data_IF_645807510155
#
_entry.id   IF_645807510155
#
_cell.length_a   1.000
_cell.length_b   1.000
_cell.length_c   1.000
_cell.angle_alpha   90.00
_cell.angle_beta   90.00
_cell.angle_gamma   90.00
#
_symmetry.space_group_name_H-M   'P 1'
#
loop_
_entity.id
_entity.type
_entity.pdbx_description
1 polymer ?
#
# COMPACT_ATOMS: atom_id res chain seq x y z
N UNK A 1 18.44 -0.47 38.16
CA UNK A 1 19.29 -0.70 37.18
C UNK A 1 19.05 -0.51 35.96
N UNK A 2 19.52 0.77 35.44
CA UNK A 2 18.68 1.23 33.58
C UNK A 2 19.04 -0.01 32.82
N UNK A 3 18.80 -0.96 32.30
CA UNK A 3 19.56 -1.06 31.64
C UNK A 3 19.57 -0.62 29.57
N UNK A 4 20.35 -0.33 29.69
CA UNK A 4 20.59 1.03 28.40
C UNK A 4 20.35 -0.26 26.88
N UNK A 5 19.40 -0.16 26.26
CA UNK A 5 19.42 -0.82 24.98
C UNK A 5 19.93 0.08 24.03
N UNK A 6 20.98 -0.61 23.43
CA UNK A 6 21.94 -0.46 22.40
C UNK A 6 21.36 -0.64 20.94
N UNK A 7 21.19 0.49 20.23
CA UNK A 7 20.00 -0.03 19.00
C UNK A 7 20.52 1.25 17.90
N UNK A 8 21.01 1.19 16.60
CA UNK A 8 21.56 1.75 15.63
C UNK A 8 19.32 2.62 14.98
N UNK A 9 18.68 2.41 15.20
CA UNK A 9 17.22 2.82 14.77
C UNK A 9 16.44 2.47 16.40
N UNK A 10 15.76 3.33 16.79
CA UNK A 10 14.52 3.38 17.83
C UNK A 10 13.34 3.40 16.70
N UNK A 11 12.19 3.10 16.49
CA UNK A 11 10.75 3.32 15.96
C UNK A 11 10.01 3.48 17.34
N UNK A 12 9.26 4.32 16.76
CA UNK A 12 7.81 4.54 17.48
C UNK A 12 7.10 4.87 16.64
N UNK A 13 5.55 3.48 17.68
CA UNK A 13 4.66 3.33 16.53
C UNK A 13 4.96 1.66 15.83
N UNK A 14 3.99 0.72 16.07
CA UNK A 14 3.79 -0.42 15.82
C UNK A 14 3.10 -0.84 14.96
N UNK A 15 2.22 0.57 14.35
CA UNK A 15 1.52 0.54 12.63
C UNK A 15 2.19 0.09 11.57
N UNK A 16 1.43 -0.33 10.36
CA UNK A 16 1.95 -0.85 9.11
C UNK A 16 3.63 0.29 8.86
N UNK A 17 3.08 1.23 9.09
CA UNK A 17 4.38 2.35 8.86
C UNK A 17 6.37 1.54 10.09
N UNK A 18 5.68 1.47 11.13
CA UNK A 18 6.71 1.61 11.80
C UNK A 18 7.32 -0.02 11.63
N UNK A 19 6.42 -1.16 11.78
CA UNK A 19 6.72 -2.24 11.49
C UNK A 19 6.99 -2.78 9.81
N UNK A 20 7.25 -1.58 8.76
CA UNK A 20 7.62 -1.77 7.58
C UNK A 20 8.94 -1.53 7.52
N UNK A 21 9.24 0.07 8.39
CA UNK A 21 10.22 0.53 8.48
C UNK A 21 11.48 -0.87 9.35
N UNK A 22 10.77 -1.01 10.45
CA UNK A 22 11.27 -1.66 11.76
C UNK A 22 12.19 -3.53 10.48
N UNK A 23 11.14 -4.39 9.53
CA UNK A 23 11.50 -4.98 9.02
C UNK A 23 12.90 -4.42 7.83
N UNK A 24 12.38 -3.46 7.39
CA UNK A 24 13.30 -3.21 6.40
C UNK A 24 15.05 -2.84 6.60
N UNK A 25 14.67 -2.32 8.33
CA UNK A 25 16.05 -1.71 8.95
C UNK A 25 16.98 -3.29 9.26
N UNK A 26 16.21 -4.11 9.77
CA UNK A 26 16.90 -5.06 10.30
C UNK A 26 16.93 -6.02 9.22
N UNK A 27 16.37 -6.56 8.08
CA UNK A 27 16.82 -6.98 6.90
C UNK A 27 18.61 -6.14 6.26
N UNK A 28 18.86 -5.04 6.82
CA UNK A 28 19.71 -4.27 6.06
C UNK A 28 20.66 -4.73 7.07
N UNK A 29 20.55 -4.98 8.11
CA UNK A 29 21.76 -5.65 9.26
C UNK A 29 21.99 -4.41 10.85
N UNK A 30 20.71 -3.88 10.52
CA UNK A 30 20.39 -2.48 11.59
C UNK A 30 20.15 -3.46 12.97
N UNK A 31 20.63 -2.83 13.88
CA UNK A 31 19.94 -3.31 14.96
C UNK A 31 18.73 -1.95 15.60
N UNK A 32 17.31 -2.90 15.38
CA UNK A 32 16.57 -2.55 16.01
C UNK A 32 15.33 -1.99 16.84
N UNK A 33 15.35 -0.76 17.64
CA UNK A 33 14.35 -1.44 18.66
C UNK A 33 12.75 -0.84 18.24
N UNK A 34 11.90 -1.57 18.49
CA UNK A 34 10.62 -1.00 18.46
C UNK A 34 9.01 -0.91 19.65
N UNK A 35 9.19 0.35 19.43
CA UNK A 35 8.79 0.87 21.20
C UNK A 35 7.23 1.21 20.61
N UNK A 36 6.25 0.45 21.12
CA UNK A 36 4.83 0.51 20.91
C UNK A 36 3.94 1.23 22.21
N UNK A 37 2.72 1.55 22.63
CA UNK A 37 2.28 1.94 23.77
C UNK A 37 0.91 1.07 24.00
N UNK A 38 0.57 0.31 22.56
CA UNK A 38 -0.57 -0.67 22.83
C UNK A 38 0.09 -1.92 21.92
N UNK A 39 -1.47 -2.86 21.69
CA UNK A 39 -0.71 -3.80 20.92
C UNK A 39 -0.13 -3.23 19.03
N UNK A 40 0.45 -4.32 18.57
CA UNK A 40 0.72 -4.07 17.43
C UNK A 40 -0.24 -3.84 16.25
N UNK A 41 -0.44 -2.81 15.61
CA UNK A 41 -1.22 -1.92 14.65
C UNK A 41 -2.56 -1.98 15.04
N UNK A 42 -3.19 -2.04 16.23
CA UNK A 42 -4.24 -1.63 17.19
C UNK A 42 -4.91 -0.46 16.78
N UNK A 43 -4.30 0.48 16.51
CA UNK A 43 -4.86 1.75 16.17
C UNK A 43 -5.05 2.19 14.55
N UNK A 44 -4.97 3.22 14.18
CA UNK A 44 -5.00 3.42 12.62
C UNK A 44 -4.88 2.40 11.65
N UNK A 45 -3.88 1.44 11.66
CA UNK A 45 -3.54 0.60 10.73
C UNK A 45 -4.53 -0.58 10.59
N UNK A 46 -5.52 -0.97 11.91
CA UNK A 46 -6.40 -1.54 12.39
C UNK A 46 -8.09 -1.16 11.65
N UNK A 47 -7.79 0.58 12.18
CA UNK A 47 -9.03 1.22 11.48
C UNK A 47 -9.25 1.43 9.89
N UNK A 48 -8.27 0.66 8.69
CA UNK A 48 -7.85 1.45 7.75
C UNK A 48 -9.07 0.72 6.91
N UNK A 49 -9.46 0.62 5.44
CA UNK A 49 -9.83 -0.04 4.98
C UNK A 49 -9.30 -1.50 4.28
N UNK A 50 -7.67 -1.15 4.29
CA UNK A 50 -7.25 -2.19 4.12
C UNK A 50 -6.69 -2.27 2.68
N UNK A 51 -7.45 -1.56 1.97
CA UNK A 51 -7.33 -1.62 0.41
C UNK A 51 -5.90 -0.88 0.39
N UNK A 52 -5.46 -2.08 -0.29
CA UNK A 52 -3.95 -1.36 -0.61
C UNK A 52 -4.10 -0.90 -2.55
N UNK A 53 -3.64 0.28 -2.64
CA UNK A 53 -4.24 0.46 -4.06
C UNK A 53 -3.15 1.74 -4.70
N UNK A 54 -3.22 1.76 -6.31
CA UNK A 54 -2.16 2.73 -6.70
C UNK A 54 -2.87 4.80 -6.42
N UNK A 55 -4.30 4.34 -5.93
CA UNK A 55 -4.59 6.00 -5.94
C UNK A 55 -4.93 6.55 -7.41
N UNK A 56 -6.19 5.84 -7.99
CA UNK A 56 -6.71 6.27 -9.69
C UNK A 56 -6.88 7.85 -9.29
N UNK A 57 -7.53 8.13 -8.51
CA UNK A 57 -7.74 9.49 -8.29
C UNK A 57 -6.66 10.72 -8.58
N UNK A 58 -5.58 10.01 -8.21
CA UNK A 58 -3.95 10.72 -8.46
C UNK A 58 -3.86 11.38 -10.31
N UNK A 59 -4.98 10.01 -10.61
CA UNK A 59 -4.65 10.64 -11.89
C UNK A 59 -5.14 11.89 -12.93
N UNK A 60 -6.46 12.52 -11.74
CA UNK A 60 -7.02 13.14 -12.24
C UNK A 60 -6.33 14.95 -12.11
N UNK A 61 -5.20 14.62 -11.49
CA UNK A 61 -4.22 15.56 -10.96
C UNK A 61 -2.54 15.39 -11.63
N UNK A 62 -2.79 14.80 -12.67
CA UNK A 62 -1.31 14.08 -13.37
C UNK A 62 -0.68 13.64 -12.73
N UNK A 63 -0.91 13.27 -11.52
CA UNK A 63 0.31 12.55 -10.62
C UNK A 63 0.89 11.31 -11.02
N UNK A 64 1.44 11.07 -12.08
CA UNK A 64 1.41 9.58 -12.55
C UNK A 64 2.71 8.92 -12.07
N UNK A 65 3.99 9.89 -12.04
CA UNK A 65 5.04 8.90 -11.29
C UNK A 65 4.46 8.65 -9.87
N UNK A 66 3.65 9.35 -8.96
CA UNK A 66 3.24 9.08 -7.64
C UNK A 66 2.59 7.52 -7.60
N UNK A 67 1.67 7.71 -8.78
CA UNK A 67 0.54 6.77 -9.35
C UNK A 67 1.43 5.03 -9.85
N UNK A 68 2.32 5.51 -10.11
CA UNK A 68 3.40 4.34 -10.98
C UNK A 68 4.09 3.67 -9.58
N UNK A 69 4.78 4.90 -8.47
CA UNK A 69 5.61 4.06 -7.37
C UNK A 69 4.43 3.22 -6.72
N UNK A 70 3.59 3.95 -6.26
CA UNK A 70 2.50 3.22 -5.32
C UNK A 70 2.14 1.53 -6.12
N UNK A 71 2.04 1.65 -7.43
CA UNK A 71 1.44 0.38 -8.23
C UNK A 71 2.59 -0.57 -8.25
N UNK A 72 4.20 -0.07 -8.26
CA UNK A 72 4.94 -0.75 -8.05
C UNK A 72 5.19 -1.46 -6.77
N UNK A 73 5.02 -0.24 -5.54
CA UNK A 73 5.19 -1.11 -4.07
C UNK A 73 3.81 -1.64 -3.95
N UNK A 74 2.70 -2.08 -4.67
CA UNK A 74 1.24 -3.05 -4.41
C UNK A 74 2.06 -4.26 -5.02
N UNK A 75 3.12 -4.51 -5.90
CA UNK A 75 3.40 -5.88 -6.40
C UNK A 75 4.35 -6.09 -5.71
N UNK A 76 5.27 -5.77 -5.13
CA UNK A 76 6.07 -5.79 -3.95
C UNK A 76 5.42 -6.37 -2.37
N UNK A 77 4.50 -5.74 -2.06
CA UNK A 77 3.50 -5.99 -0.77
C UNK A 77 2.84 -7.39 -1.43
N UNK A 78 2.15 -7.71 -2.34
CA UNK A 78 1.56 -9.06 -2.49
C UNK A 78 2.90 -10.01 -2.99
N UNK A 79 3.74 -9.92 -2.99
CA UNK A 79 4.94 -11.24 -3.09
C UNK A 79 5.33 -11.34 -1.57
N UNK A 80 5.57 -10.04 -0.85
CA UNK A 80 5.45 -10.44 0.39
C UNK A 80 4.66 -10.70 1.51
N UNK A 81 3.58 -10.40 0.84
CA UNK A 81 2.26 -11.21 2.26
C UNK A 81 1.16 -11.90 1.05
N UNK A 82 1.48 -13.03 0.46
CA UNK A 82 0.61 -13.62 -0.53
C UNK A 82 -0.67 -14.24 0.32
N UNK A 83 -0.54 -14.44 1.54
CA UNK A 83 -1.52 -15.04 2.44
C UNK A 83 -2.27 -14.03 2.80
N UNK A 84 -2.17 -12.98 2.94
CA UNK A 84 -3.70 -11.86 3.53
C UNK A 84 -3.52 -11.10 2.65
N UNK A 85 -3.14 -10.96 0.67
CA UNK A 85 -3.17 -9.89 -0.01
C UNK A 85 -4.10 -10.86 -0.89
N UNK A 86 -4.85 -10.32 -1.67
CA UNK A 86 -5.56 -11.13 -2.95
C UNK A 86 -6.23 -9.66 -3.63
N UNK A 87 -6.47 -9.70 -5.26
CA UNK A 87 -7.45 -8.81 -5.98
C UNK A 87 -8.11 -8.70 -5.33
N UNK A 88 -8.87 -7.60 -5.03
CA UNK A 88 -10.28 -7.13 -4.90
C UNK A 88 -11.23 -6.83 -6.27
N UNK A 89 -12.20 -7.25 -6.70
CA UNK A 89 -12.95 -6.97 -7.23
C UNK A 89 -14.04 -5.78 -7.05
N UNK A 90 -13.84 -4.99 -7.91
CA UNK A 90 -14.73 -3.37 -7.56
C UNK A 90 -16.12 -3.53 -8.54
N UNK A 91 -17.39 -3.05 -8.31
CA UNK A 91 -18.24 -2.42 -9.16
C UNK A 91 -18.31 -0.91 -8.76
N UNK A 92 -18.23 -0.57 -9.59
CA UNK A 92 -18.60 0.75 -10.05
C UNK A 92 -19.77 1.18 -10.49
N UNK A 93 -20.86 1.70 -9.82
CA UNK A 93 -21.98 2.16 -9.97
C UNK A 93 -21.73 3.36 -11.01
N UNK A 94 -22.87 3.74 -12.15
CA UNK A 94 -22.66 4.88 -13.47
C UNK A 94 -23.88 5.65 -13.31
N UNK A 95 -23.76 6.68 -12.71
CA UNK A 95 -25.18 7.46 -12.55
C UNK A 95 -24.96 8.56 -13.77
N UNK A 96 -25.80 9.09 -14.87
CA UNK A 96 -25.79 10.58 -15.72
C UNK A 96 -25.03 11.44 -15.45
N UNK A 97 -25.14 11.69 -14.24
CA UNK A 97 -24.46 12.99 -13.57
C UNK A 97 -22.52 12.77 -13.61
N UNK A 98 -22.20 11.41 -14.03
CA UNK A 98 -20.55 11.00 -13.27
C UNK A 98 -20.08 11.13 -15.43
N UNK A 99 -18.35 11.32 -15.07
CA UNK A 99 -18.16 11.32 -16.18
C UNK A 99 -18.73 10.08 -17.21
N UNK A 100 -18.52 10.34 -18.50
CA UNK A 100 -18.71 9.69 -19.10
C UNK A 100 -17.72 8.14 -18.92
N UNK A 101 -18.61 7.10 -19.63
CA UNK A 101 -17.82 5.64 -18.78
C UNK A 101 -16.64 5.61 -20.20
N UNK A 102 -16.72 5.98 -21.10
CA UNK A 102 -15.10 6.16 -22.08
C UNK A 102 -13.97 6.80 -21.23
N UNK A 103 -14.18 7.49 -20.76
CA UNK A 103 -13.71 8.33 -19.86
C UNK A 103 -12.85 7.18 -18.76
N UNK A 104 -13.50 7.11 -17.97
CA UNK A 104 -13.16 6.11 -17.14
C UNK A 104 -12.32 5.15 -17.33
N UNK A 105 -12.86 4.42 -18.67
CA UNK A 105 -12.44 2.80 -19.22
C UNK A 105 -11.16 3.46 -20.14
N UNK A 106 -10.68 4.73 -20.12
CA UNK A 106 -9.26 4.90 -20.67
C UNK A 106 -8.43 4.91 -19.48
N UNK A 107 -9.11 6.37 -18.29
CA UNK A 107 -8.22 5.87 -17.28
C UNK A 107 -7.89 4.33 -16.35
N UNK A 108 -9.00 4.03 -16.58
CA UNK A 108 -8.67 2.39 -15.93
C UNK A 108 -7.64 2.08 -16.72
N UNK A 109 -7.52 1.76 -17.70
CA UNK A 109 -6.56 1.55 -18.89
C UNK A 109 -5.28 2.01 -18.34
N UNK A 110 -5.02 3.22 -18.79
CA UNK A 110 -3.95 3.86 -18.43
C UNK A 110 -3.50 3.53 -16.82
N UNK A 111 -4.27 3.38 -15.78
CA UNK A 111 -3.68 2.58 -14.79
C UNK A 111 -3.31 1.41 -14.73
N UNK A 112 -3.81 0.71 -15.24
CA UNK A 112 -3.48 -0.94 -15.54
C UNK A 112 -1.95 -0.92 -16.26
N UNK A 113 -1.67 -0.18 -16.75
CA UNK A 113 0.01 0.26 -17.83
C UNK A 113 0.50 0.95 -17.42
N UNK A 114 0.52 1.84 -16.12
CA UNK A 114 1.56 2.32 -15.16
C UNK A 114 2.01 1.70 -14.42
N UNK A 115 2.31 0.53 -14.54
CA UNK A 115 3.58 0.05 -13.50
C UNK A 115 2.79 -1.61 -14.49
N UNK A 116 4.29 -2.53 -14.81
CA UNK A 116 3.94 -4.07 -15.15
C UNK A 116 3.41 -4.55 -13.93
N UNK A 117 2.49 -5.43 -14.25
CA UNK A 117 1.47 -6.47 -13.10
C UNK A 117 2.52 -8.16 -13.23
N UNK A 118 2.62 -8.54 -12.44
CA UNK A 118 4.02 -9.83 -12.38
C UNK A 118 2.68 -11.19 -12.37
N UNK A 119 1.55 -11.10 -12.01
CA UNK A 119 0.96 -12.15 -12.03
C UNK A 119 -0.99 -12.26 -11.13
N UNK A 120 -1.35 -10.72 -11.58
CA UNK A 120 -2.80 -10.68 -11.20
C UNK A 120 -3.51 -10.59 -12.06
N UNK A 121 -4.96 -11.41 -12.55
CA UNK A 121 -5.85 -11.01 -13.63
C UNK A 121 -6.45 -9.27 -13.82
N UNK A 122 -6.06 -9.26 -15.06
CA UNK A 122 -6.48 -7.79 -15.46
C UNK A 122 -8.06 -8.05 -14.85
N UNK A 123 -8.37 -6.46 -14.20
CA UNK A 123 -9.59 -6.01 -14.00
C UNK A 123 -10.48 -6.25 -14.91
N UNK A 124 -11.17 -7.26 -14.95
CA UNK A 124 -12.29 -7.41 -16.12
C UNK A 124 -13.31 -6.03 -15.56
N UNK A 125 -13.83 -5.67 -16.42
CA UNK A 125 -14.66 -4.68 -16.68
C UNK A 125 -15.74 -4.98 -17.55
#
# INVERSE_FOLDING_TARGET
MSESLDCDVLIVGGGINGAGIARDCAGRGLRVVLAEKDDLASHTSSSSTKLIHGGLRYLEYYEFALVRKALVEREVLLRSAPHIMWPLRFVMPHDPGMRPVWMIRAGLFLYDHLARREEIGRAHV
#
